data_IF_764747483519
#
_entry.id   IF_764747483519
#
_cell.length_a   1.000
_cell.length_b   1.000
_cell.length_c   1.000
_cell.angle_alpha   90.00
_cell.angle_beta   90.00
_cell.angle_gamma   90.00
#
_symmetry.space_group_name_H-M   'P 1'
#
loop_
_entity.id
_entity.type
_entity.pdbx_description
1 polymer ?
#
# COMPACT_ATOMS: atom_id res chain seq x y z
N UNK A 1 -18.98 -8.59 18.76
CA UNK A 1 -19.35 -7.52 18.52
C UNK A 1 -18.47 -8.81 17.59
N UNK A 2 -18.68 -10.15 16.50
CA UNK A 2 -17.07 -9.92 15.71
C UNK A 2 -16.87 -8.70 14.74
N UNK A 3 -15.79 -8.83 14.73
CA UNK A 3 -15.20 -7.68 13.82
C UNK A 3 -15.54 -8.81 12.42
N UNK A 4 -16.47 -7.80 11.32
CA UNK A 4 -16.22 -8.04 9.68
C UNK A 4 -15.08 -7.14 9.68
N UNK A 5 -14.04 -8.13 9.34
CA UNK A 5 -12.76 -7.21 9.09
C UNK A 5 -13.13 -7.34 7.58
N UNK A 6 -13.05 -6.45 6.78
CA UNK A 6 -13.27 -5.98 5.61
C UNK A 6 -12.40 -6.69 4.59
N UNK A 7 -12.41 -7.35 3.30
CA UNK A 7 -11.69 -8.38 2.61
C UNK A 7 -10.18 -7.02 2.17
N UNK A 8 -9.13 -7.75 2.98
CA UNK A 8 -8.39 -7.00 2.76
C UNK A 8 -8.11 -6.36 0.60
N UNK A 9 -7.84 -5.22 0.05
CA UNK A 9 -7.54 -5.39 -0.75
C UNK A 9 -6.29 -5.62 -1.25
N UNK A 10 -5.73 -6.23 -2.69
CA UNK A 10 -4.52 -6.91 -3.15
C UNK A 10 -3.28 -5.53 -2.96
N UNK A 11 -3.94 -4.40 -3.11
CA UNK A 11 -2.59 -3.65 -2.81
C UNK A 11 -2.01 -3.57 -0.56
N UNK A 12 -3.83 -3.53 0.09
CA UNK A 12 -3.24 -3.77 1.79
C UNK A 12 -2.49 -5.63 1.83
N UNK A 13 -2.77 -6.37 0.89
CA UNK A 13 -2.01 -7.77 1.17
C UNK A 13 -0.71 -7.57 0.85
N UNK A 14 -0.79 -6.90 -0.28
CA UNK A 14 1.21 -6.40 -0.66
C UNK A 14 2.16 -5.71 0.73
N UNK A 15 1.26 -4.44 0.64
CA UNK A 15 1.85 -3.87 1.83
C UNK A 15 2.29 -5.27 2.90
N UNK A 16 1.10 -5.83 4.09
CA UNK A 16 1.29 -7.10 4.60
C UNK A 16 2.81 -7.58 4.70
N UNK A 17 2.76 -8.39 2.89
CA UNK A 17 3.43 -9.13 2.62
C UNK A 17 5.08 -8.87 2.53
N UNK A 18 5.15 -7.66 2.76
CA UNK A 18 6.21 -6.96 2.75
C UNK A 18 6.90 -6.98 4.11
N UNK A 19 6.32 -7.35 5.40
CA UNK A 19 6.35 -7.58 6.71
C UNK A 19 7.06 -6.23 7.71
N UNK A 20 6.79 -5.24 6.63
CA UNK A 20 7.22 -4.05 7.00
C UNK A 20 5.71 -3.29 7.82
N UNK A 21 5.70 -2.12 8.98
CA UNK A 21 4.73 -2.18 9.78
C UNK A 21 4.06 -0.58 9.26
N UNK A 22 3.33 -0.22 9.28
CA UNK A 22 2.23 0.71 8.37
C UNK A 22 3.08 1.94 8.50
N UNK A 23 3.48 1.74 9.75
CA UNK A 23 4.23 3.13 10.39
C UNK A 23 5.33 3.52 9.90
N UNK A 24 6.23 2.37 9.62
CA UNK A 24 7.32 2.19 8.87
C UNK A 24 7.31 2.93 7.58
N UNK A 25 5.98 2.55 6.61
CA UNK A 25 6.18 2.71 5.62
C UNK A 25 6.02 4.20 5.56
N UNK A 26 4.50 4.62 5.82
CA UNK A 26 4.63 6.12 6.05
C UNK A 26 5.93 6.97 5.73
N UNK A 27 6.74 6.75 6.91
CA UNK A 27 8.06 6.99 7.34
C UNK A 27 8.86 6.92 6.17
N UNK A 28 9.19 6.26 5.41
CA UNK A 28 9.98 5.77 4.57
C UNK A 28 9.23 6.27 3.39
N UNK A 29 7.78 6.36 3.14
CA UNK A 29 7.83 7.47 1.60
C UNK A 29 7.18 8.83 2.44
N UNK A 30 7.76 9.51 3.82
CA UNK A 30 7.93 10.96 3.86
C UNK A 30 5.94 11.38 3.31
N UNK A 31 5.00 10.57 3.99
CA UNK A 31 3.70 10.58 4.39
C UNK A 31 3.37 10.48 5.48
N UNK A 32 2.09 10.77 6.07
CA UNK A 32 1.34 10.61 7.29
C UNK A 32 0.89 9.16 7.17
N UNK A 33 0.38 8.46 8.42
CA UNK A 33 -0.37 7.85 8.23
C UNK A 33 -1.55 7.14 8.19
N UNK A 34 -2.52 8.56 8.19
CA UNK A 34 -3.64 8.59 7.89
C UNK A 34 -3.43 8.59 5.86
N UNK A 35 -2.76 9.97 5.27
CA UNK A 35 -2.67 9.40 3.98
C UNK A 35 -2.54 8.25 3.30
N UNK A 36 -1.14 7.34 3.87
CA UNK A 36 -0.68 5.80 3.39
C UNK A 36 -2.34 4.80 3.85
N UNK A 37 -3.19 5.01 4.99
CA UNK A 37 -4.68 4.78 4.91
C UNK A 37 -5.63 4.83 3.93
N UNK A 38 -5.74 6.57 3.31
CA UNK A 38 -6.29 7.12 2.39
C UNK A 38 -6.06 6.07 0.86
N UNK A 39 -4.67 6.03 0.64
CA UNK A 39 -4.37 5.11 -0.32
C UNK A 39 -4.29 4.01 -0.41
N UNK A 40 -4.22 3.02 0.64
CA UNK A 40 -4.80 1.84 0.84
C UNK A 40 -6.34 1.38 0.62
N UNK A 41 -7.17 2.24 1.02
CA UNK A 41 -8.56 2.70 0.65
C UNK A 41 -9.03 2.75 -0.65
N UNK A 42 -8.13 3.57 -1.50
CA UNK A 42 -8.09 3.83 -2.98
C UNK A 42 -7.02 3.87 -3.62
N UNK A 43 -6.23 2.82 -3.87
CA UNK A 43 -5.03 2.61 -4.43
C UNK A 43 -5.04 3.49 -5.28
N UNK A 44 -6.47 2.99 -6.34
CA UNK A 44 -6.12 3.62 -8.31
C UNK A 44 -6.13 5.47 -8.31
N UNK A 45 -5.77 5.89 -6.71
CA UNK A 45 -4.79 7.17 -6.88
C UNK A 45 -3.74 7.34 -6.53
N UNK A 46 -2.88 6.30 -6.79
CA UNK A 46 -1.18 6.36 -6.75
C UNK A 46 -0.97 6.44 -7.97
N UNK A 47 -0.21 7.80 -7.95
CA UNK A 47 0.30 8.36 -9.51
C UNK A 47 1.76 7.42 -9.92
N UNK A 48 2.34 7.80 -10.68
CA UNK A 48 3.51 7.03 -11.36
C UNK A 48 4.89 6.83 -10.40
N UNK A 49 4.55 8.02 -10.34
CA UNK A 49 6.25 8.37 -9.31
C UNK A 49 5.66 7.57 -7.76
N UNK A 50 4.45 8.41 -7.25
CA UNK A 50 4.24 7.06 -5.78
C UNK A 50 4.84 5.75 -5.97
N UNK A 51 3.54 5.06 -7.34
CA UNK A 51 4.13 3.57 -7.48
C UNK A 51 5.61 3.40 -7.09
N UNK A 52 6.09 3.98 -7.94
CA UNK A 52 7.39 3.47 -7.99
C UNK A 52 8.50 3.95 -6.63
N UNK A 53 7.97 5.02 -5.78
CA UNK A 53 8.71 5.25 -4.38
C UNK A 53 8.25 4.02 -3.42
N UNK A 54 6.48 3.27 -3.62
CA UNK A 54 6.03 2.16 -2.97
C UNK A 54 6.78 0.89 -3.20
N UNK A 55 7.42 1.05 -4.81
CA UNK A 55 8.04 -0.49 -4.76
C UNK A 55 9.45 -0.54 -4.26
N UNK A 56 9.96 0.41 -3.89
CA UNK A 56 11.51 0.42 -3.62
C UNK A 56 11.51 0.33 -2.15
N UNK A 57 10.15 0.89 -1.58
CA UNK A 57 10.08 1.36 0.12
C UNK A 57 10.12 -0.40 0.40
N UNK A 58 8.82 -1.14 -0.29
CA UNK A 58 8.13 -2.26 0.20
C UNK A 58 10.05 -3.71 -0.25
N UNK A 59 10.49 -3.08 -1.72
CA UNK A 59 11.32 -4.12 -1.98
C UNK A 59 11.07 -4.72 -2.99
N UNK A 60 10.37 -4.35 -4.31
CA UNK A 60 9.09 -5.12 -4.82
C UNK A 60 9.74 -4.14 -6.00
N UNK A 61 9.63 -5.48 -7.37
CA UNK A 61 8.98 -4.05 -9.10
C UNK A 61 8.33 -3.69 -9.19
N UNK A 62 8.45 -2.16 -9.81
CA UNK A 62 6.85 -1.26 -9.92
C UNK A 62 5.62 -2.43 -10.09
N UNK A 63 5.53 -3.46 -11.40
CA UNK A 63 4.65 -3.82 -12.05
C UNK A 63 3.76 -4.88 -10.70
N UNK A 64 4.77 -5.20 -9.89
CA UNK A 64 3.73 -5.18 -8.64
C UNK A 64 2.99 -4.68 -8.02
N UNK A 65 3.38 -3.21 -7.69
CA UNK A 65 2.65 -2.56 -7.12
C UNK A 65 1.35 -2.35 -8.61
N UNK A 66 1.90 -1.97 -9.52
CA UNK A 66 1.23 -1.36 -10.24
C UNK A 66 -0.04 -2.48 -10.30
N UNK A 67 -0.03 -4.01 -10.24
CA UNK A 67 -0.68 -5.47 -10.42
C UNK A 67 -1.97 -5.00 -9.41
N UNK A 68 -1.07 -4.76 -8.21
CA UNK A 68 -1.79 -4.85 -7.08
C UNK A 68 -2.63 -4.10 -6.76
N UNK A 69 -2.63 -2.66 -7.43
CA UNK A 69 -3.63 -1.11 -7.59
C UNK A 69 -4.44 -1.53 -8.56
N UNK A 70 -4.30 -2.43 -9.68
CA UNK A 70 -5.04 -3.00 -10.89
C UNK A 70 -6.22 -3.95 -10.59
N UNK A 71 -5.94 -4.45 -9.38
CA UNK A 71 -6.76 -5.70 -9.20
C UNK A 71 -7.50 -5.32 -7.62
N UNK A 72 -7.26 -4.29 -6.92
CA UNK A 72 -7.71 -3.91 -5.89
C UNK A 72 -9.09 -2.95 -6.52
#
# INVERSE_FOLDING_TARGET
MEKVVADKNAFEKLLDKSGLKRKVIAERLDISRSTLYKKQKNPRNIGADEMAEFADVLGVDPKTVLNAILIS
#
